data_IF_077147433099
#
_entry.id   IF_077147433099
#
_cell.length_a   1.000
_cell.length_b   1.000
_cell.length_c   1.000
_cell.angle_alpha   90.00
_cell.angle_beta   90.00
_cell.angle_gamma   90.00
#
_symmetry.space_group_name_H-M   'P 1'
#
loop_
_entity.id
_entity.type
_entity.pdbx_description
1 polymer ?
#
# COMPACT_ATOMS: atom_id res chain seq x y z
N UNK A 1 22.85 3.66 5.28
CA UNK A 1 22.15 4.58 4.14
C UNK A 1 22.33 4.20 2.79
N UNK A 2 21.50 3.18 2.20
CA UNK A 2 21.46 2.81 1.28
C UNK A 2 20.91 4.25 0.39
N UNK A 3 21.52 5.00 -0.46
CA UNK A 3 21.26 5.71 -1.00
C UNK A 3 20.48 4.64 -2.54
N UNK A 4 19.46 4.79 -2.83
CA UNK A 4 18.70 4.78 -3.98
C UNK A 4 19.44 5.05 -5.17
N UNK A 5 20.84 5.13 -5.44
CA UNK A 5 21.75 5.45 -6.50
C UNK A 5 20.87 5.41 -7.70
N UNK A 6 20.42 6.20 -8.02
CA UNK A 6 20.14 6.55 -9.58
C UNK A 6 20.94 6.10 -11.02
N UNK A 7 22.22 5.25 -10.35
CA UNK A 7 23.38 5.00 -11.21
C UNK A 7 22.62 3.64 -11.66
N UNK A 8 21.63 2.59 -11.93
CA UNK A 8 21.16 2.13 -12.63
C UNK A 8 20.96 2.44 -13.91
N UNK A 9 21.57 1.76 -15.07
CA UNK A 9 21.24 2.83 -16.83
C UNK A 9 19.65 2.59 -16.55
N UNK A 10 19.11 3.78 -17.09
CA UNK A 10 17.61 4.03 -17.43
C UNK A 10 17.30 3.52 -18.26
N UNK A 11 17.59 1.75 -19.08
CA UNK A 11 17.18 1.09 -19.45
C UNK A 11 16.45 -0.26 -19.07
N UNK A 12 16.72 -0.51 -17.12
CA UNK A 12 16.55 -1.18 -16.42
C UNK A 12 15.30 -0.68 -14.98
N UNK A 13 13.99 -1.55 -15.29
CA UNK A 13 12.70 -1.70 -14.35
C UNK A 13 13.40 -2.30 -13.13
N UNK A 14 13.24 -0.77 -11.82
CA UNK A 14 13.97 -0.89 -10.63
C UNK A 14 13.44 -2.42 -10.19
N UNK A 15 13.84 -3.20 -9.24
CA UNK A 15 13.23 -4.70 -8.85
C UNK A 15 12.13 -4.34 -8.00
N UNK A 16 12.14 -3.19 -7.17
CA UNK A 16 11.32 -2.57 -5.80
C UNK A 16 10.31 -2.14 -6.82
N UNK A 17 10.38 -1.30 -8.06
CA UNK A 17 8.83 -0.73 -8.70
C UNK A 17 8.03 -1.81 -9.07
N UNK A 18 8.49 -3.12 -9.84
CA UNK A 18 7.92 -4.33 -10.49
C UNK A 18 7.12 -5.16 -9.08
N UNK A 19 7.76 -5.18 -8.15
CA UNK A 19 7.48 -6.18 -7.11
C UNK A 19 6.28 -5.68 -6.27
N UNK A 20 6.40 -3.94 -6.31
CA UNK A 20 5.19 -3.40 -5.25
C UNK A 20 4.15 -2.64 -6.29
N UNK A 21 4.57 -2.19 -7.69
CA UNK A 21 3.60 -1.92 -8.17
C UNK A 21 2.76 -3.10 -8.65
N UNK A 22 2.80 -3.73 -9.02
CA UNK A 22 2.33 -4.99 -9.52
C UNK A 22 0.96 -5.46 -8.63
N UNK A 23 1.19 -5.18 -7.27
CA UNK A 23 0.15 -5.92 -6.33
C UNK A 23 -0.72 -4.34 -6.06
N UNK A 24 -0.19 -3.28 -6.71
CA UNK A 24 -1.25 -1.88 -6.68
C UNK A 24 -2.61 -2.07 -7.22
N UNK A 25 -2.46 -2.88 -8.13
CA UNK A 25 -4.24 -3.13 -8.80
C UNK A 25 -5.19 -4.08 -7.53
N UNK A 26 -4.50 -5.06 -6.84
CA UNK A 26 -5.35 -5.46 -6.07
C UNK A 26 -5.91 -4.88 -4.98
N UNK A 27 -4.92 -3.73 -4.67
CA UNK A 27 -5.04 -2.79 -3.23
C UNK A 27 -6.28 -2.07 -4.23
N UNK A 28 -6.02 -1.22 -5.23
CA UNK A 28 -7.41 -0.75 -5.60
C UNK A 28 -8.31 -0.95 -5.92
N UNK A 29 -8.62 -2.79 -6.54
CA UNK A 29 -9.80 -3.09 -6.50
C UNK A 29 -10.53 -4.00 -5.39
N UNK A 30 -9.42 -3.52 -4.31
CA UNK A 30 -10.35 -4.21 -2.58
C UNK A 30 -11.77 -3.85 -2.46
N UNK A 31 -11.79 -2.25 -2.64
CA UNK A 31 -13.35 -1.68 -2.12
C UNK A 31 -14.75 -2.39 -3.33
N UNK A 32 -13.50 -2.26 -4.65
CA UNK A 32 -14.76 -2.63 -6.11
C UNK A 32 -14.86 -3.95 -6.47
N UNK A 33 -14.31 -5.06 -5.37
CA UNK A 33 -13.92 -6.24 -6.20
C UNK A 33 -15.36 -7.13 -5.66
N UNK A 34 -16.32 -6.69 -4.75
CA UNK A 34 -16.93 -7.53 -4.33
C UNK A 34 -18.64 -6.02 -4.83
N UNK A 35 -17.77 -5.32 -5.82
CA UNK A 35 -19.34 -4.46 -6.40
C UNK A 35 -18.95 -4.79 -8.18
N UNK A 36 -19.67 -4.67 -8.83
CA UNK A 36 -19.72 -4.97 -10.17
C UNK A 36 -19.24 -3.96 -11.03
N UNK A 37 -17.73 -3.96 -10.83
CA UNK A 37 -17.02 -3.78 -12.21
C UNK A 37 -17.17 -4.63 -13.28
N UNK A 38 -16.63 -4.27 -14.38
CA UNK A 38 -17.07 -4.23 -15.75
C UNK A 38 -14.78 -5.11 -16.11
N UNK A 39 -15.30 -6.30 -15.92
CA UNK A 39 -13.54 -6.54 -16.55
C UNK A 39 -13.03 -5.16 -17.46
N UNK A 40 -13.28 -5.00 -17.55
CA UNK A 40 -12.13 -3.74 -18.65
C UNK A 40 -12.35 -2.62 -17.74
N UNK A 41 -13.37 -2.16 -16.56
CA UNK A 41 -13.43 -1.29 -15.82
C UNK A 41 -11.80 -2.00 -14.69
N UNK A 42 -11.79 -3.26 -14.31
CA UNK A 42 -10.88 -3.45 -13.69
C UNK A 42 -9.56 -3.72 -13.63
N UNK A 43 -9.88 -3.92 -15.15
CA UNK A 43 -8.02 -3.89 -16.26
C UNK A 43 -7.58 -2.16 -16.33
N UNK A 44 -8.45 -1.06 -16.14
CA UNK A 44 -8.43 0.35 -16.04
C UNK A 44 -7.69 0.65 -14.68
N UNK A 45 -8.42 0.28 -13.92
CA UNK A 45 -8.48 0.72 -12.03
C UNK A 45 -6.84 -0.27 -12.16
N UNK A 46 -6.84 -0.70 -12.35
CA UNK A 46 -5.82 -1.50 -12.05
C UNK A 46 -3.91 -1.02 -12.81
N UNK A 47 -4.34 -0.79 -14.03
CA UNK A 47 -3.38 -0.08 -14.99
C UNK A 47 -3.11 1.40 -14.46
N UNK A 48 -4.42 2.09 -13.67
CA UNK A 48 -4.27 3.31 -13.19
C UNK A 48 -3.03 3.73 -11.93
N UNK A 49 -3.42 2.30 -11.11
CA UNK A 49 -3.06 1.79 -9.79
C UNK A 49 -1.56 1.70 -9.71
N UNK A 50 -1.41 0.85 -10.93
CA UNK A 50 0.25 0.73 -11.34
C UNK A 50 0.79 1.87 -11.79
N UNK A 51 0.56 3.25 -12.52
CA UNK A 51 1.20 4.19 -12.85
C UNK A 51 1.44 4.94 -11.72
N UNK A 52 0.28 4.70 -10.20
CA UNK A 52 0.13 5.66 -9.68
C UNK A 52 0.83 5.48 -8.43
N UNK A 53 1.38 3.92 -8.68
CA UNK A 53 2.51 3.67 -7.45
C UNK A 53 3.77 3.60 -8.06
N UNK A 54 4.15 3.60 -9.61
CA UNK A 54 5.12 3.94 -10.04
C UNK A 54 5.92 5.10 -9.73
N UNK A 55 4.92 6.35 -9.61
CA UNK A 55 5.39 7.46 -9.82
C UNK A 55 5.50 8.33 -8.33
N UNK A 56 5.13 7.41 -7.61
CA UNK A 56 4.90 7.24 -6.28
C UNK A 56 6.38 6.99 -5.71
N UNK A 57 6.62 5.82 -6.15
CA UNK A 57 8.09 5.31 -5.53
C UNK A 57 9.12 6.50 -6.45
N UNK A 58 8.89 6.74 -7.60
CA UNK A 58 10.02 7.85 -8.33
C UNK A 58 10.25 8.75 -7.90
N UNK A 59 8.87 9.76 -7.53
CA UNK A 59 8.76 11.16 -7.39
C UNK A 59 8.22 11.54 -5.75
N UNK A 60 7.15 10.86 -5.45
CA UNK A 60 6.89 11.00 -4.10
C UNK A 60 7.29 10.95 -2.82
N UNK A 61 8.02 9.55 -2.98
CA UNK A 61 8.58 9.26 -1.81
C UNK A 61 10.13 9.87 -1.74
N UNK A 62 10.99 10.65 -2.36
CA UNK A 62 12.17 11.17 -2.09
C UNK A 62 11.31 12.84 -2.04
N UNK A 63 10.42 13.36 -2.47
CA UNK A 63 9.98 14.58 -2.07
C UNK A 63 9.37 14.29 -0.30
N UNK A 64 8.98 13.27 -0.28
CA UNK A 64 8.42 13.10 1.62
C UNK A 64 9.39 12.79 2.34
N UNK A 65 10.31 12.40 1.65
CA UNK A 65 11.77 12.13 2.45
C UNK A 65 12.12 13.72 2.91
N UNK A 66 12.76 14.11 1.80
CA UNK A 66 13.56 15.34 1.69
C UNK A 66 12.54 16.45 2.51
N UNK A 67 11.57 16.86 2.26
CA UNK A 67 10.28 18.22 2.33
C UNK A 67 9.78 17.77 3.41
N UNK A 68 9.11 16.72 4.27
CA UNK A 68 8.61 16.17 4.70
C UNK A 68 8.85 15.40 6.14
N UNK A 69 9.77 15.15 6.21
CA UNK A 69 10.85 14.15 6.60
C UNK A 69 9.95 12.75 7.62
N UNK A 70 9.35 12.38 6.44
CA UNK A 70 8.56 10.95 6.19
C UNK A 70 9.45 9.98 5.67
N UNK A 71 9.92 8.80 6.91
CA UNK A 71 10.21 8.09 5.90
C UNK A 71 9.75 6.81 5.50
N UNK A 72 9.41 6.53 4.62
CA UNK A 72 8.29 5.25 4.24
C UNK A 72 9.49 3.98 3.55
N UNK A 73 9.86 3.70 4.45
CA UNK A 73 10.62 2.39 4.09
C UNK A 73 10.44 1.26 2.76
N UNK A 74 9.07 1.35 2.99
CA UNK A 74 8.91 0.00 1.77
C UNK A 74 7.83 0.83 1.07
N UNK A 75 7.86 1.79 0.84
CA UNK A 75 6.97 2.97 0.14
C UNK A 75 5.68 2.74 0.44
N UNK A 76 5.00 2.01 1.18
CA UNK A 76 3.86 1.80 1.79
C UNK A 76 2.72 2.82 1.29
N UNK A 77 2.82 3.92 1.33
CA UNK A 77 1.98 5.36 0.63
C UNK A 77 2.05 5.00 -0.65
N UNK A 78 2.48 4.56 -1.54
CA UNK A 78 2.56 4.44 -2.84
C UNK A 78 1.98 3.22 -3.38
N UNK A 79 2.09 1.79 -2.27
CA UNK A 79 1.30 1.03 -2.90
C UNK A 79 -0.08 0.91 -2.12
N UNK A 80 0.06 0.94 -0.51
CA UNK A 80 -1.52 0.67 0.08
C UNK A 80 -2.29 2.27 -0.31
N UNK A 81 -1.19 3.39 0.41
CA UNK A 81 -2.66 4.87 0.64
C UNK A 81 -2.86 5.06 -0.98
N UNK A 82 -1.98 5.62 -1.60
CA UNK A 82 -2.61 6.23 -2.78
C UNK A 82 -3.63 5.52 -3.54
N UNK A 83 -3.00 3.89 -4.01
CA UNK A 83 -4.16 2.74 -5.09
C UNK A 83 -5.18 2.52 -3.82
N UNK A 84 -5.32 2.75 -2.30
CA UNK A 84 -6.43 2.58 -1.67
C UNK A 84 -7.64 3.67 -1.70
N UNK A 85 -6.79 4.94 -1.57
CA UNK A 85 -7.92 6.02 -1.90
C UNK A 85 -8.67 5.97 -3.61
N UNK A 86 -7.75 5.86 -4.38
CA UNK A 86 -8.49 5.50 -5.64
C UNK A 86 -9.63 4.31 -5.70
N UNK A 87 -9.03 3.06 -5.23
CA UNK A 87 -10.15 2.03 -4.92
C UNK A 87 -11.70 2.72 -4.00
N UNK A 88 -10.98 3.04 -3.14
CA UNK A 88 -12.12 3.84 -2.30
C UNK A 88 -13.07 5.02 -3.12
N UNK A 89 -12.51 6.14 -4.28
CA UNK A 89 -12.94 6.36 -5.01
C UNK A 89 -13.99 5.99 -6.08
N UNK A 90 -13.37 4.84 -6.78
CA UNK A 90 -14.07 3.80 -7.60
C UNK A 90 -15.39 3.30 -6.98
N UNK A 91 -15.23 2.48 -5.53
CA UNK A 91 -16.12 2.11 -4.93
C UNK A 91 -17.20 2.96 -4.90
N UNK A 92 -16.83 4.49 -4.83
CA UNK A 92 -18.27 5.45 -3.84
C UNK A 92 -18.92 5.79 -5.68
N UNK A 93 -18.17 5.86 -6.98
CA UNK A 93 -18.82 6.35 -7.74
C UNK A 93 -19.25 5.02 -8.18
N UNK A 94 -19.09 3.28 -7.89
CA UNK A 94 -19.73 2.76 -8.75
C UNK A 94 -21.21 2.36 -7.15
N UNK A 95 -21.09 2.82 -6.43
CA UNK A 95 -21.68 2.51 -5.40
C UNK A 95 -23.36 3.80 -6.01
N UNK A 96 -22.78 4.79 -6.10
CA UNK A 96 -23.51 5.73 -6.82
C UNK A 96 -24.27 5.69 -8.14
N UNK A 97 -23.39 5.17 -8.67
CA UNK A 97 -24.38 4.49 -9.92
C UNK A 97 -25.05 3.10 -10.06
N UNK A 98 -25.31 2.44 -8.98
CA UNK A 98 -25.72 1.24 -8.68
C UNK A 98 -27.47 1.02 -9.11
N UNK A 99 -27.44 0.49 -10.30
CA UNK A 99 -29.26 0.01 -10.68
C UNK A 99 -29.43 -1.35 -10.72
N UNK A 100 -30.55 -1.72 -10.51
CA UNK A 100 -31.19 -3.03 -10.39
C UNK A 100 -30.49 -3.83 -11.59
N UNK A 101 -30.76 -3.05 -13.14
CA UNK A 101 -30.48 -3.60 -13.94
C UNK A 101 -29.08 -4.22 -14.11
N UNK A 102 -28.13 -3.23 -13.61
CA UNK A 102 -26.89 -3.49 -13.84
C UNK A 102 -26.09 -5.22 -12.24
N UNK A 103 -26.65 -4.81 -11.54
CA UNK A 103 -26.87 -5.62 -10.22
C UNK A 103 -27.92 -7.09 -10.45
N UNK A 104 -28.70 -7.00 -11.10
CA UNK A 104 -29.91 -8.12 -10.74
C UNK A 104 -30.11 -8.87 -9.51
N UNK A 105 -30.14 -9.54 -9.13
CA UNK A 105 -30.64 -10.23 -7.70
C UNK A 105 -29.45 -9.88 -7.13
N UNK A 106 -28.38 -9.98 -7.27
CA UNK A 106 -26.95 -9.49 -6.53
C UNK A 106 -26.83 -8.02 -5.90
N UNK A 107 -27.73 -7.40 -6.22
CA UNK A 107 -28.01 -6.35 -5.94
C UNK A 107 -28.08 -6.42 -3.89
N UNK A 108 -29.12 -7.04 -3.39
CA UNK A 108 -29.58 -7.51 -2.00
C UNK A 108 -28.16 -7.91 -0.99
N UNK A 109 -27.20 -8.16 -1.67
CA UNK A 109 -26.33 -8.58 -1.37
C UNK A 109 -24.69 -7.87 -1.00
N UNK A 110 -25.16 -7.07 -1.75
CA UNK A 110 -23.81 -6.00 -2.03
C UNK A 110 -24.78 -4.51 -1.34
N UNK A 111 -25.49 -4.35 -1.75
CA UNK A 111 -26.48 -2.94 -1.43
C UNK A 111 -27.50 -3.64 -0.73
N UNK A 112 -28.18 -3.75 -0.18
CA UNK A 112 -29.27 -3.91 1.04
C UNK A 112 -29.99 -3.38 0.91
N UNK A 113 -29.87 -1.81 1.33
CA UNK A 113 -30.31 -0.76 2.18
C UNK A 113 -30.81 -0.52 0.57
N UNK A 114 -30.07 -0.09 -0.43
CA UNK A 114 -30.38 0.28 -1.93
C UNK A 114 -31.53 -0.36 -2.53
N UNK A 115 -31.43 -1.76 -2.50
CA UNK A 115 -32.29 -3.43 -3.21
C UNK A 115 -33.50 -3.23 -2.29
N UNK A 116 -33.61 -2.71 -1.02
CA UNK A 116 -34.99 -2.89 -0.60
C UNK A 116 -35.37 -1.09 -0.22
N UNK A 117 -34.81 -0.13 -1.04
CA UNK A 117 -35.49 0.98 -1.40
C UNK A 117 -35.13 1.98 -0.14
N UNK A 118 -34.54 1.37 0.94
CA UNK A 118 -34.19 2.69 2.29
C UNK A 118 -33.88 3.69 1.61
N UNK A 119 -32.57 3.25 1.44
CA UNK A 119 -31.63 4.59 0.61
C UNK A 119 -31.89 4.74 -1.05
N UNK A 120 -31.54 5.80 -1.43
CA UNK A 120 -30.90 5.78 -3.09
C UNK A 120 -30.10 5.15 -3.06
N UNK A 121 -29.07 4.85 -4.31
CA UNK A 121 -27.69 4.30 -4.58
C UNK A 121 -26.82 5.72 -4.58
N UNK A 122 -27.10 6.62 -4.82
CA UNK A 122 -26.61 8.07 -4.57
C UNK A 122 -26.10 8.55 -3.14
N UNK A 123 -26.95 7.88 -2.33
CA UNK A 123 -26.75 7.93 -0.52
C UNK A 123 -25.95 7.21 -0.52
N UNK A 124 -26.07 5.69 -1.03
CA UNK A 124 -24.94 4.60 -0.52
C UNK A 124 -23.87 5.71 -0.93
N UNK A 125 -23.37 5.71 -2.13
CA UNK A 125 -22.26 6.63 -2.56
C UNK A 125 -21.55 7.63 -1.55
N UNK A 126 -22.66 8.32 -1.02
CA UNK A 126 -21.91 9.63 -0.02
C UNK A 126 -21.30 8.64 1.56
N UNK A 127 -22.29 7.91 1.58
CA UNK A 127 -21.61 6.51 2.85
C UNK A 127 -20.51 6.29 1.85
N UNK A 128 -20.38 5.57 1.37
CA UNK A 128 -18.71 5.45 1.12
C UNK A 128 -17.77 6.54 1.40
N UNK A 129 -18.16 7.39 0.91
CA UNK A 129 -17.37 8.91 1.23
C UNK A 129 -16.94 9.17 2.53
N UNK A 130 -18.28 8.86 3.49
CA UNK A 130 -18.02 9.11 4.73
C UNK A 130 -17.47 8.37 5.57
N UNK A 131 -17.14 7.02 4.76
CA UNK A 131 -16.15 5.61 5.73
C UNK A 131 -14.50 6.16 5.44
N UNK A 132 -14.55 6.58 3.98
CA UNK A 132 -13.37 6.80 3.71
C UNK A 132 -12.36 7.82 4.45
N UNK A 133 -13.38 8.95 4.73
CA UNK A 133 -13.20 9.91 5.53
C UNK A 133 -13.04 9.97 7.13
N UNK A 134 -13.41 8.46 7.91
CA UNK A 134 -13.77 8.10 9.25
C UNK A 134 -12.56 7.06 8.79
N UNK A 135 -12.29 6.24 8.02
CA UNK A 135 -10.83 5.33 7.84
C UNK A 135 -9.77 6.17 8.12
N UNK A 136 -9.60 7.54 7.70
CA UNK A 136 -8.58 8.45 7.55
C UNK A 136 -8.05 9.26 8.31
N UNK A 137 -9.40 9.91 8.87
CA UNK A 137 -9.51 10.23 10.50
C UNK A 137 -8.85 9.37 11.51
N UNK A 138 -9.32 8.29 11.49
CA UNK A 138 -8.77 7.30 12.52
C UNK A 138 -7.51 6.35 11.91
N UNK A 139 -6.89 6.66 10.98
CA UNK A 139 -5.41 6.14 10.85
C UNK A 139 -4.70 7.19 11.17
N UNK A 140 -4.91 8.28 10.71
CA UNK A 140 -4.10 9.61 11.34
C UNK A 140 -4.14 9.67 12.73
N UNK A 141 -5.16 9.73 13.69
CA UNK A 141 -5.32 10.04 14.96
C UNK A 141 -4.30 8.80 16.15
N UNK A 142 -5.25 7.53 15.24
CA UNK A 142 -4.27 6.22 15.92
C UNK A 142 -2.84 5.87 15.61
N UNK A 143 -2.47 6.44 14.03
CA UNK A 143 -0.68 6.50 13.71
C UNK A 143 -0.21 7.68 14.74
N UNK A 144 -0.65 8.84 14.85
CA UNK A 144 -0.22 9.73 15.84
C UNK A 144 0.09 9.20 17.03
N UNK A 145 -0.86 8.85 17.50
CA UNK A 145 -1.19 8.14 19.58
C UNK A 145 -0.28 6.98 19.16
N UNK A 146 0.30 6.09 18.50
CA UNK A 146 0.64 4.88 18.71
C UNK A 146 1.89 5.60 18.43
N UNK A 147 2.50 6.05 17.82
CA UNK A 147 3.89 6.68 17.39
C UNK A 147 4.47 7.67 18.29
N UNK A 148 3.31 8.34 19.29
CA UNK A 148 4.40 8.75 20.55
C UNK A 148 4.35 8.12 21.49
N UNK A 149 3.63 7.11 21.53
CA UNK A 149 4.16 5.75 22.47
C UNK A 149 4.91 5.12 22.39
N UNK A 150 5.30 4.64 20.91
CA UNK A 150 6.69 4.15 20.26
C UNK A 150 7.97 4.91 20.54
N UNK A 151 7.66 6.34 20.74
CA UNK A 151 9.00 7.04 20.82
C UNK A 151 9.30 7.07 22.01
N UNK A 152 8.60 6.27 23.26
CA UNK A 152 9.06 6.17 24.52
C UNK A 152 10.13 5.37 24.86
N UNK A 153 11.33 5.82 25.53
CA UNK A 153 12.48 5.09 25.61
C UNK A 153 12.82 3.90 26.06
N UNK A 154 11.74 2.98 26.29
CA UNK A 154 11.75 1.64 27.03
C UNK A 154 11.51 0.30 26.36
N UNK A 155 11.61 0.78 24.86
CA UNK A 155 11.26 -0.24 23.59
C UNK A 155 12.33 -0.52 22.93
N UNK A 156 13.78 -0.39 23.37
CA UNK A 156 14.75 -0.57 23.03
C UNK A 156 15.03 -0.46 21.31
N UNK A 157 14.88 0.77 20.73
CA UNK A 157 15.08 1.66 19.74
C UNK A 157 16.18 1.57 19.05
N UNK A 158 16.82 1.22 17.98
CA UNK A 158 18.09 1.45 17.95
C UNK A 158 18.29 2.94 17.33
N UNK A 159 19.26 3.44 17.64
CA UNK A 159 20.26 4.57 17.43
C UNK A 159 19.64 5.00 15.69
N UNK A 160 19.47 6.10 15.20
CA UNK A 160 19.63 5.99 13.76
C UNK A 160 20.87 5.51 12.83
N UNK A 161 21.84 5.73 13.29
CA UNK A 161 23.51 5.35 12.92
C UNK A 161 23.14 3.82 12.34
N UNK A 162 22.50 3.25 13.14
CA UNK A 162 22.51 1.18 13.30
C UNK A 162 21.35 1.11 12.49
N UNK A 163 19.99 1.84 12.61
CA UNK A 163 18.71 0.93 11.77
C UNK A 163 19.16 0.25 10.69
N UNK A 164 18.26 -0.72 10.57
CA UNK A 164 18.46 -1.90 9.58
C UNK A 164 19.31 -2.67 9.61
N UNK A 165 20.10 -3.20 10.88
CA UNK A 165 20.99 -3.67 10.88
C UNK A 165 20.47 -4.86 11.67
N UNK A 166 20.48 -6.22 11.07
CA UNK A 166 20.09 -7.47 11.88
C UNK A 166 20.86 -7.79 13.15
N UNK A 167 22.14 -7.20 13.38
CA UNK A 167 23.49 -8.18 14.38
C UNK A 167 22.75 -7.30 15.31
N UNK A 168 21.65 -6.47 15.72
CA UNK A 168 21.57 -5.86 16.75
C UNK A 168 20.29 -6.68 17.79
N UNK A 169 19.47 -7.59 17.16
CA UNK A 169 18.84 -8.26 17.60
C UNK A 169 18.75 -9.84 17.03
N UNK A 170 19.55 -9.92 16.43
CA UNK A 170 19.91 -11.52 16.06
C UNK A 170 21.29 -11.77 16.11
N UNK A 171 21.58 -12.87 16.66
CA UNK A 171 22.71 -13.52 16.90
C UNK A 171 23.45 -14.19 15.41
N UNK A 172 24.33 -13.56 14.73
CA UNK A 172 24.85 -13.80 14.12
C UNK A 172 25.65 -15.61 13.82
N UNK A 173 25.34 -16.33 13.45
CA UNK A 173 26.57 -17.69 13.33
C UNK A 173 27.45 -17.05 12.56
N UNK A 174 28.79 -17.59 12.71
CA UNK A 174 29.91 -17.09 12.05
C UNK A 174 29.93 -18.14 10.50
N UNK A 175 29.01 -18.29 10.31
CA UNK A 175 29.32 -19.06 8.78
C UNK A 175 29.97 -17.81 7.59
N UNK A 176 30.15 -16.84 7.59
CA UNK A 176 30.14 -15.33 7.24
C UNK A 176 31.88 -14.93 7.81
N UNK A 177 32.22 -15.19 9.29
CA UNK A 177 33.66 -14.81 9.48
C UNK A 177 34.88 -16.18 8.23
N UNK A 178 34.21 -17.05 8.22
CA UNK A 178 35.20 -18.26 7.46
C UNK A 178 35.04 -18.31 6.18
N UNK A 179 34.23 -17.32 5.64
CA UNK A 179 33.82 -16.84 4.05
C UNK A 179 35.16 -16.02 3.77
N UNK A 180 34.90 -14.94 4.26
CA UNK A 180 36.43 -14.10 4.70
C UNK A 180 37.73 -14.46 5.03
N UNK A 181 37.87 -15.87 5.16
CA UNK A 181 38.77 -16.29 6.05
C UNK A 181 40.05 -17.65 5.23
N UNK A 182 38.91 -18.24 4.67
CA UNK A 182 39.35 -19.35 3.76
C UNK A 182 38.33 -20.04 2.02
N UNK A 183 39.18 -19.89 1.24
CA UNK A 183 38.63 -20.27 -0.10
C UNK A 183 37.32 -21.82 0.16
N UNK A 184 36.41 -21.59 -0.68
CA UNK A 184 35.75 -22.82 -1.25
C UNK A 184 35.33 -23.76 0.03
N UNK A 185 33.94 -23.15 0.01
CA UNK A 185 32.62 -24.07 0.97
C UNK A 185 31.43 -23.96 0.14
N UNK A 186 30.77 -25.06 0.24
CA UNK A 186 29.86 -25.38 -0.62
C UNK A 186 28.51 -25.12 0.02
N UNK A 187 27.81 -24.42 -1.31
CA UNK A 187 26.66 -23.92 -0.77
C UNK A 187 25.43 -24.74 -0.36
N UNK A 188 24.90 -25.34 0.60
CA UNK A 188 24.11 -25.90 1.09
C UNK A 188 22.48 -25.13 1.98
N UNK A 189 21.63 -24.75 0.99
CA UNK A 189 20.14 -24.52 2.05
C UNK A 189 19.75 -25.34 1.42
N UNK A 190 18.76 -25.31 2.78
CA UNK A 190 17.98 -26.53 3.23
C UNK A 190 16.64 -25.29 3.94
#
# INVERSE_FOLDING_TARGET
>A
MGHLDCSTPCSLCPKVHIQNAALAGGVAAGTAGEMMLTPYGSMIVGFLAGIISVLGFKFLTPILEEKLKVQDTCGVHNLHGMPGILGAIVGMVTAAVATTDVYGKGMADVFPDVASGEIGASYQGVRQAISLAVTLGIALLGGLIVGFILKIPVFGAPSDAICYEDSIYWEWKLLLSNQKRGGRGLLVFM
#
